data_IF_703496285412
#
_entry.id   IF_703496285412
#
_cell.length_a   1.000
_cell.length_b   1.000
_cell.length_c   1.000
_cell.angle_alpha   90.00
_cell.angle_beta   90.00
_cell.angle_gamma   90.00
#
_symmetry.space_group_name_H-M   'P 1'
#
loop_
_entity.id
_entity.type
_entity.pdbx_description
1 polymer ?
#
# COMPACT_ATOMS: atom_id res chain seq x y z
N UNK A 1 -18.47 -9.94 -2.33
CA UNK A 1 -17.91 -10.52 -3.30
C UNK A 1 -18.33 -11.87 -3.14
N UNK A 2 -18.53 -13.20 -4.45
CA UNK A 2 -18.89 -14.21 -3.71
C UNK A 2 -18.10 -15.03 -2.82
N UNK A 3 -17.02 -15.00 -2.54
CA UNK A 3 -16.08 -15.12 -1.90
C UNK A 3 -16.23 -15.23 0.10
N UNK A 4 -16.57 -13.44 -0.19
CA UNK A 4 -16.38 -12.87 1.19
C UNK A 4 -16.27 -11.57 1.10
N UNK A 5 -16.58 -10.42 1.72
CA UNK A 5 -16.12 -9.02 1.89
C UNK A 5 -14.87 -8.63 0.74
N UNK A 6 -15.84 -7.63 0.20
CA UNK A 6 -14.25 -6.96 -1.22
C UNK A 6 -13.39 -6.02 0.45
N UNK A 7 -12.26 -6.50 -0.07
CA UNK A 7 -11.20 -5.92 1.22
C UNK A 7 -9.97 -5.03 0.02
N UNK A 8 -9.79 -3.90 0.25
CA UNK A 8 -8.81 -2.80 -0.38
C UNK A 8 -8.95 -1.14 0.24
N UNK A 9 -7.33 -1.07 0.24
CA UNK A 9 -7.47 0.47 0.97
C UNK A 9 -7.87 1.28 0.43
N UNK A 10 -8.19 2.77 0.62
CA UNK A 10 -8.97 4.01 0.18
C UNK A 10 -7.26 4.91 0.19
N UNK A 11 -7.32 5.09 -0.96
CA UNK A 11 -6.66 6.53 -2.01
C UNK A 11 -6.93 7.77 -1.52
N UNK A 12 -6.09 9.14 -0.83
CA UNK A 12 -6.51 10.12 -1.13
C UNK A 12 -5.48 10.57 -2.57
N UNK A 13 -5.87 11.46 -3.54
CA UNK A 13 -5.13 11.00 -4.25
C UNK A 13 -5.81 12.69 -5.02
N UNK A 14 -4.77 13.75 -5.83
CA UNK A 14 -5.60 15.06 -6.18
C UNK A 14 -5.69 14.68 -7.95
N UNK A 15 -7.00 13.90 -8.13
CA UNK A 15 -6.95 13.76 -9.14
C UNK A 15 -7.81 14.49 -10.55
N UNK A 16 -7.35 14.67 -11.41
CA UNK A 16 -7.93 15.63 -12.38
C UNK A 16 -9.53 15.87 -12.83
N UNK A 17 -9.96 14.57 -13.00
CA UNK A 17 -11.44 14.74 -12.86
C UNK A 17 -11.82 13.44 -12.04
N UNK A 18 -13.36 13.43 -12.06
CA UNK A 18 -14.11 12.35 -11.44
C UNK A 18 -13.87 10.86 -12.71
N UNK A 19 -14.10 11.46 -13.65
CA UNK A 19 -13.21 9.77 -14.80
C UNK A 19 -12.16 9.38 -14.15
N UNK A 20 -10.98 9.92 -14.24
CA UNK A 20 -9.97 9.64 -13.70
C UNK A 20 -9.92 8.40 -12.56
N UNK A 21 -10.77 9.05 -11.36
CA UNK A 21 -10.66 8.76 -10.45
C UNK A 21 -11.80 7.37 -10.13
N UNK A 22 -12.38 7.41 -11.59
CA UNK A 22 -13.67 6.30 -11.78
C UNK A 22 -12.99 5.25 -11.97
N UNK A 23 -11.94 5.16 -13.83
CA UNK A 23 -11.05 4.49 -13.54
C UNK A 23 -10.47 3.79 -12.71
N UNK A 24 -9.49 4.49 -11.89
CA UNK A 24 -8.23 4.57 -11.45
C UNK A 24 -8.57 3.40 -10.17
N UNK A 25 -10.01 3.60 -9.75
CA UNK A 25 -10.72 2.51 -8.75
C UNK A 25 -11.27 1.41 -8.77
N UNK A 26 -11.50 1.54 -10.53
CA UNK A 26 -12.27 0.18 -10.91
C UNK A 26 -10.33 -0.54 -10.87
N UNK A 27 -9.62 -0.13 -11.67
CA UNK A 27 -8.49 -0.74 -11.76
C UNK A 27 -7.86 -1.52 -10.79
N UNK A 28 -7.98 -0.68 -9.51
CA UNK A 28 -7.53 -0.91 -8.81
C UNK A 28 -8.00 -1.95 -7.69
N UNK A 29 -9.63 -2.15 -7.88
CA UNK A 29 -10.45 -2.81 -7.19
C UNK A 29 -10.12 -3.93 -7.91
N UNK A 30 -10.24 -4.17 -8.98
CA UNK A 30 -9.63 -5.37 -10.03
C UNK A 30 -8.36 -6.19 -9.71
N UNK A 31 -7.12 -5.11 -9.28
CA UNK A 31 -5.88 -5.31 -8.96
C UNK A 31 -6.27 -6.33 -7.41
N UNK A 32 -6.82 -5.35 -6.58
CA UNK A 32 -7.21 -6.64 -5.38
C UNK A 32 -7.69 -7.95 -5.64
N UNK A 33 -9.14 -8.15 -6.22
CA UNK A 33 -9.49 -9.31 -6.43
C UNK A 33 -8.17 -9.57 -7.08
N UNK A 34 -7.53 -9.83 -7.89
CA UNK A 34 -6.28 -10.67 -8.13
C UNK A 34 -5.07 -11.13 -7.62
N UNK A 35 -4.66 -10.26 -6.54
CA UNK A 35 -4.03 -10.18 -5.77
C UNK A 35 -4.52 -10.94 -4.42
N UNK A 36 -5.95 -11.20 -3.75
CA UNK A 36 -6.66 -12.03 -2.95
C UNK A 36 -7.09 -13.65 -3.56
N UNK A 37 -6.66 -13.10 -4.62
CA UNK A 37 -7.11 -15.23 -5.26
C UNK A 37 -5.40 -15.47 -5.23
N UNK A 38 -4.57 -14.87 -5.94
CA UNK A 38 -3.36 -15.67 -6.01
C UNK A 38 -2.73 -15.99 -4.65
N UNK A 39 -3.38 -15.22 -3.34
CA UNK A 39 -2.76 -15.63 -2.21
C UNK A 39 -4.03 -16.16 -1.26
N UNK A 40 -4.61 -16.84 -2.42
CA UNK A 40 -5.16 -18.19 -1.69
C UNK A 40 -6.45 -17.72 -0.43
N UNK A 41 -6.51 -16.35 -0.61
CA UNK A 41 -7.54 -15.68 0.53
C UNK A 41 -9.04 -16.06 0.26
N UNK A 42 -9.82 -16.48 0.48
CA UNK A 42 -11.61 -16.29 0.51
C UNK A 42 -11.79 -14.54 0.47
N UNK A 43 -11.47 -13.88 0.33
CA UNK A 43 -12.03 -12.40 -0.22
C UNK A 43 -12.25 -12.15 -1.48
N UNK A 44 -13.41 -11.48 -1.99
CA UNK A 44 -12.74 -10.21 -3.21
C UNK A 44 -12.12 -8.73 -2.49
N UNK A 45 -11.72 -7.99 -4.15
CA UNK A 45 -10.85 -6.80 -4.13
C UNK A 45 -12.00 -5.81 -3.89
N UNK A 46 -11.87 -4.83 -3.53
CA UNK A 46 -12.50 -3.62 -3.12
C UNK A 46 -11.08 -2.40 -3.42
N UNK A 47 -12.17 -1.27 -3.61
CA UNK A 47 -11.07 -0.20 -3.34
C UNK A 47 -12.06 1.16 -3.40
N UNK A 48 -11.30 2.14 -2.81
CA UNK A 48 -11.94 3.77 -2.54
C UNK A 48 -11.02 3.96 -2.78
N UNK A 49 -11.32 5.64 -3.45
CA UNK A 49 -10.61 6.76 -3.49
C UNK A 49 -11.39 7.76 -2.83
N UNK A 50 -10.85 9.03 -2.33
CA UNK A 50 -11.05 9.88 -1.92
C UNK A 50 -10.45 11.63 -2.89
N UNK A 51 -11.04 12.32 -3.61
CA UNK A 51 -10.56 13.50 -4.63
C UNK A 51 -10.17 14.37 -3.62
N UNK A 52 -8.62 14.64 -3.63
CA UNK A 52 -7.99 15.69 -2.94
C UNK A 52 -7.13 15.41 -2.70
N UNK A 53 -6.21 16.57 -2.39
CA UNK A 53 -4.90 16.43 -1.75
C UNK A 53 -4.67 16.46 -0.33
N UNK A 54 -3.91 15.13 -0.06
CA UNK A 54 -3.67 14.69 1.37
C UNK A 54 -3.18 15.31 2.08
N UNK A 55 -2.52 16.68 1.72
CA UNK A 55 -1.69 17.44 2.49
C UNK A 55 -2.39 18.46 2.90
N UNK A 56 -3.66 19.03 2.11
CA UNK A 56 -4.51 20.00 2.45
C UNK A 56 -5.91 19.75 3.12
N UNK A 57 -6.37 18.95 2.05
CA UNK A 57 -8.11 18.54 2.08
C UNK A 57 -8.54 17.44 3.49
N UNK A 58 -7.34 16.82 3.93
CA UNK A 58 -7.64 15.59 5.03
C UNK A 58 -7.98 16.77 6.41
N UNK A 59 -9.15 15.65 6.68
CA UNK A 59 -9.22 16.12 7.95
C UNK A 59 -9.57 14.71 8.46
N UNK A 60 -10.02 15.22 10.21
CA UNK A 60 -10.77 13.88 11.13
C UNK A 60 -12.17 14.04 10.44
N UNK A 61 -12.97 15.10 10.49
CA UNK A 61 -13.99 15.11 9.32
C UNK A 61 -14.73 14.18 8.63
N UNK A 62 -13.49 14.69 7.74
CA UNK A 62 -13.72 13.97 6.51
C UNK A 62 -13.59 12.64 6.54
N UNK A 63 -12.39 11.96 7.13
CA UNK A 63 -12.19 10.63 7.40
C UNK A 63 -12.91 10.25 8.14
N UNK A 64 -13.43 10.58 9.15
CA UNK A 64 -15.26 9.75 10.55
C UNK A 64 -16.30 9.77 9.02
N UNK A 65 -16.90 10.49 8.54
CA UNK A 65 -17.43 10.74 6.96
C UNK A 65 -17.27 9.27 6.52
N UNK A 66 -16.71 9.37 5.96
CA UNK A 66 -15.46 8.11 5.18
C UNK A 66 -16.24 6.57 5.79
N UNK A 67 -15.69 6.81 7.33
CA UNK A 67 -15.72 5.66 8.28
C UNK A 67 -17.40 5.27 8.40
N UNK A 68 -18.18 6.08 8.78
CA UNK A 68 -19.99 5.77 8.34
C UNK A 68 -19.97 5.24 6.78
N UNK A 69 -19.73 6.09 5.88
CA UNK A 69 -20.10 4.93 4.24
C UNK A 69 -19.52 4.02 4.57
N UNK A 70 -18.49 3.43 4.89
CA UNK A 70 -17.99 1.71 4.98
C UNK A 70 -18.89 1.31 5.93
N UNK A 71 -19.00 2.00 7.20
CA UNK A 71 -20.13 0.96 8.14
C UNK A 71 -22.10 1.08 7.66
N UNK A 72 -22.55 1.76 6.57
CA UNK A 72 -23.40 1.35 5.82
C UNK A 72 -23.11 0.40 4.93
N UNK A 73 -22.19 -0.02 4.27
CA UNK A 73 -22.18 -1.14 3.45
C UNK A 73 -22.45 -2.39 4.22
N UNK A 74 -22.23 -2.39 5.51
CA UNK A 74 -22.74 -3.61 6.32
C UNK A 74 -21.91 -4.69 6.17
N UNK A 75 -20.51 -4.51 6.68
CA UNK A 75 -19.29 -4.95 6.34
C UNK A 75 -18.99 -5.70 5.20
N UNK A 76 -19.32 -5.52 3.86
CA UNK A 76 -19.40 -5.68 2.44
C UNK A 76 -18.14 -5.28 2.03
N UNK A 77 -17.38 -4.42 2.69
CA UNK A 77 -16.29 -3.52 2.41
C UNK A 77 -15.12 -3.59 3.13
N UNK A 78 -14.29 -3.76 3.29
CA UNK A 78 -13.07 -3.50 4.16
C UNK A 78 -11.80 -2.66 3.51
N UNK A 79 -12.09 -1.57 4.35
CA UNK A 79 -10.76 -0.69 4.19
C UNK A 79 -9.69 -0.92 4.42
N UNK A 80 -8.30 -0.08 3.83
CA UNK A 80 -7.73 -0.06 4.61
C UNK A 80 -6.41 1.54 4.19
N UNK A 81 -5.26 1.70 4.29
CA UNK A 81 -4.32 2.53 3.78
C UNK A 81 -3.93 2.29 2.89
N UNK A 82 -3.84 3.62 1.83
CA UNK A 82 -3.15 3.31 0.67
C UNK A 82 -2.16 5.09 0.15
N UNK A 83 -2.05 4.98 -0.71
CA UNK A 83 -1.75 6.66 -1.14
C UNK A 83 -2.44 7.77 -0.45
N UNK A 84 -1.69 8.56 -0.21
CA UNK A 84 -2.26 9.88 0.37
C UNK A 84 -2.84 9.39 1.63
N UNK A 85 -2.62 8.20 2.49
CA UNK A 85 -2.99 7.79 3.68
C UNK A 85 -2.10 7.28 4.71
N UNK A 86 -2.92 7.22 5.88
CA UNK A 86 -1.40 6.51 6.99
C UNK A 86 -2.44 5.75 8.21
N UNK A 87 -1.40 4.71 8.60
CA UNK A 87 -2.31 4.09 9.76
C UNK A 87 -3.04 4.73 11.08
N UNK A 88 -2.87 6.72 11.36
CA UNK A 88 -3.43 7.24 12.03
C UNK A 88 -4.51 7.65 11.54
N UNK A 89 -4.86 8.03 9.98
CA UNK A 89 -6.02 8.12 9.09
C UNK A 89 -6.87 6.83 9.42
N UNK A 90 -6.53 5.76 9.33
CA UNK A 90 -7.04 4.56 9.56
C UNK A 90 -7.76 4.19 10.84
N UNK A 91 -7.04 5.24 12.18
CA UNK A 91 -7.75 5.24 13.28
C UNK A 91 -8.66 5.86 13.47
N UNK A 92 -9.07 7.38 12.66
CA UNK A 92 -10.08 8.04 12.80
C UNK A 92 -11.26 7.17 12.08
N UNK A 93 -10.62 6.35 10.65
CA UNK A 93 -11.67 5.54 10.18
C UNK A 93 -12.58 4.78 11.29
N UNK A 94 -11.62 3.89 12.11
CA UNK A 94 -12.17 3.03 13.16
C UNK A 94 -13.09 3.42 14.03
N UNK A 95 -12.78 4.50 14.49
CA UNK A 95 -14.05 5.35 15.51
C UNK A 95 -15.27 4.64 14.61
N UNK A 96 -15.68 4.72 13.81
CA UNK A 96 -16.86 4.85 12.77
C UNK A 96 -17.42 3.53 12.47
N UNK A 97 -16.48 2.98 12.03
CA UNK A 97 -16.93 1.55 11.60
C UNK A 97 -15.14 0.31 12.13
N UNK A 98 -16.26 -1.07 12.54
CA UNK A 98 -15.32 -2.25 12.21
C UNK A 98 -14.57 -2.89 10.91
N UNK A 99 -15.00 -2.14 10.11
CA UNK A 99 -14.59 -2.77 8.60
C UNK A 99 -13.40 -2.02 8.08
N UNK A 100 -12.29 -1.85 8.67
CA UNK A 100 -11.30 -1.23 8.85
C UNK A 100 -9.87 -2.42 8.93
N UNK A 101 -9.28 -2.44 8.10
CA UNK A 101 -7.22 -2.70 8.59
C UNK A 101 -6.22 -1.98 8.38
N UNK A 102 -5.08 -2.16 8.95
CA UNK A 102 -4.19 -1.34 9.45
C UNK A 102 -3.89 -0.56 10.32
N UNK A 103 -4.47 -0.52 11.27
CA UNK A 103 -4.21 0.16 12.33
C UNK A 103 -3.67 -0.28 13.39
N UNK A 104 -2.70 0.24 13.83
CA UNK A 104 -1.84 0.22 15.21
C UNK A 104 -2.29 -1.32 15.95
N UNK A 105 -0.93 -2.12 16.20
CA UNK A 105 -1.00 -3.18 16.90
C UNK A 105 -1.79 -2.65 18.23
N UNK A 106 -1.49 -1.58 18.61
CA UNK A 106 -2.00 -1.10 19.99
C UNK A 106 -3.45 -1.47 20.12
N UNK A 107 -4.38 -1.23 19.29
CA UNK A 107 -5.87 -1.00 18.26
C UNK A 107 -6.05 -2.48 17.76
N UNK A 108 -5.08 -3.39 17.77
CA UNK A 108 -5.67 -4.84 17.79
C UNK A 108 -5.25 -5.33 16.01
N UNK A 109 -4.66 -4.45 14.71
CA UNK A 109 -4.31 -4.34 14.33
C UNK A 109 -2.88 -5.07 13.71
N UNK A 110 -2.54 -4.88 12.35
CA UNK A 110 -1.07 -5.81 11.80
C UNK A 110 -0.29 -4.07 12.25
N UNK A 111 -0.44 -3.05 11.70
CA UNK A 111 0.47 -1.70 11.60
C UNK A 111 0.55 -1.41 10.41
N UNK A 112 1.71 -0.62 10.21
CA UNK A 112 2.04 -0.21 8.53
C UNK A 112 2.61 -1.74 8.16
N UNK A 113 1.26 -1.62 6.77
CA UNK A 113 1.73 -2.90 5.74
C UNK A 113 3.59 -3.11 4.58
N UNK A 114 3.77 -1.83 4.71
CA UNK A 114 5.01 -1.54 3.81
C UNK A 114 6.41 -1.89 4.23
N UNK A 115 6.45 -2.87 5.46
CA UNK A 115 7.53 -3.79 6.06
C UNK A 115 7.09 -5.04 5.05
N UNK A 116 6.40 -5.42 5.47
CA UNK A 116 5.79 -6.90 4.65
C UNK A 116 5.74 -6.92 3.44
N UNK A 117 4.69 -5.48 2.51
CA UNK A 117 5.31 -5.40 1.23
C UNK A 117 6.64 -5.17 0.58
N UNK A 118 7.06 -4.55 1.25
CA UNK A 118 8.57 -4.69 0.98
C UNK A 118 9.35 -6.22 0.97
N UNK A 119 8.95 -7.00 1.60
CA UNK A 119 9.50 -8.18 1.62
C UNK A 119 9.15 -8.83 0.53
N UNK A 120 7.78 -8.60 0.23
CA UNK A 120 6.97 -9.87 -0.83
C UNK A 120 8.03 -9.48 -1.97
N UNK A 121 8.14 -8.32 -2.49
CA UNK A 121 8.79 -7.55 -3.58
C UNK A 121 10.43 -7.74 -3.53
N UNK A 122 11.08 -8.18 -2.92
CA UNK A 122 12.25 -8.28 -2.13
C UNK A 122 11.89 -10.03 -2.75
N UNK A 123 11.35 -11.07 -2.12
CA UNK A 123 11.54 -12.37 -2.18
C UNK A 123 10.85 -12.71 -3.88
N UNK A 124 9.68 -12.06 -4.44
CA UNK A 124 9.32 -12.20 -5.91
C UNK A 124 10.54 -11.68 -6.69
N UNK A 125 11.38 -10.86 -6.21
CA UNK A 125 12.52 -10.48 -7.27
C UNK A 125 13.72 -11.52 -7.39
N UNK A 126 14.30 -12.31 -6.22
CA UNK A 126 14.75 -13.40 -6.05
C UNK A 126 14.54 -14.40 -6.77
N UNK A 127 12.84 -15.15 -6.59
CA UNK A 127 12.45 -15.84 -7.02
C UNK A 127 12.02 -15.58 -8.72
N UNK A 128 11.95 -14.36 -9.59
CA UNK A 128 12.34 -13.61 -10.37
C UNK A 128 13.34 -14.27 -11.31
N UNK A 129 14.47 -13.70 -11.13
CA UNK A 129 15.70 -13.87 -11.21
C UNK A 129 16.24 -15.10 -11.43
N UNK A 130 16.20 -16.19 -10.18
CA UNK A 130 16.18 -17.90 -10.55
C UNK A 130 15.34 -18.24 -11.23
N UNK A 131 14.29 -17.74 -11.85
CA UNK A 131 13.77 -18.59 -12.96
C UNK A 131 13.98 -18.17 -15.03
N UNK A 132 14.35 -17.00 -14.14
CA UNK A 132 14.33 -15.91 -15.70
C UNK A 132 16.10 -16.46 -16.32
N UNK A 133 17.47 -16.13 -15.51
CA UNK A 133 18.47 -16.09 -15.30
C UNK A 133 19.72 -16.62 -14.63
N UNK A 134 18.47 -18.11 -13.49
CA UNK A 134 19.23 -18.77 -12.61
C UNK A 134 20.30 -18.09 -11.58
N UNK A 135 20.07 -16.48 -11.61
CA UNK A 135 20.64 -16.29 -10.34
C UNK A 135 20.04 -16.43 -8.81
N UNK A 136 20.95 -16.99 -8.15
CA UNK A 136 20.29 -17.37 -6.39
C UNK A 136 20.86 -15.99 -5.41
N UNK A 137 21.72 -15.44 -6.20
CA UNK A 137 22.54 -14.31 -4.93
C UNK A 137 22.22 -12.97 -5.86
N UNK A 138 22.05 -12.04 -5.01
CA UNK A 138 21.74 -10.53 -5.26
C UNK A 138 23.35 -9.74 -5.43
N UNK A 139 24.36 -10.71 -4.64
CA UNK A 139 25.54 -9.98 -3.89
C UNK A 139 26.17 -9.30 -5.45
N UNK A 140 26.39 -7.91 -5.57
CA UNK A 140 27.05 -7.31 -6.34
C UNK A 140 26.31 -6.92 -8.12
N UNK A 141 24.90 -7.48 -7.88
CA UNK A 141 23.86 -6.55 -8.99
C UNK A 141 23.89 -5.33 -8.63
N UNK A 142 23.58 -4.97 -9.89
CA UNK A 142 23.35 -3.16 -10.18
C UNK A 142 21.63 -3.16 -9.80
N UNK A 143 20.98 -3.00 -9.18
CA UNK A 143 19.03 -2.91 -9.06
C UNK A 143 18.86 -1.37 -9.10
N UNK A 144 17.66 -0.75 -9.71
CA UNK A 144 17.35 0.46 -9.65
C UNK A 144 16.32 0.33 -8.80
N UNK A 145 15.95 1.39 -8.15
CA UNK A 145 14.92 1.40 -7.51
C UNK A 145 14.30 2.87 -7.41
N UNK A 146 13.14 2.99 -7.96
CA UNK A 146 12.35 4.33 -8.42
C UNK A 146 11.55 4.55 -7.18
N UNK A 147 11.61 5.24 -6.42
CA UNK A 147 10.58 5.98 -5.19
C UNK A 147 11.12 5.15 -3.79
N UNK A 148 11.69 6.41 -2.93
CA UNK A 148 11.80 6.02 -1.63
C UNK A 148 11.00 6.20 -0.24
N UNK A 149 9.53 5.87 -0.83
CA UNK A 149 8.75 5.98 0.07
C UNK A 149 8.94 4.93 0.89
N UNK A 150 7.58 4.59 2.12
CA UNK A 150 7.96 3.57 3.02
C UNK A 150 8.15 2.32 2.45
N UNK A 151 8.05 1.74 1.24
CA UNK A 151 8.02 0.23 0.80
C UNK A 151 9.56 0.58 0.11
N UNK A 152 10.02 1.76 -0.44
CA UNK A 152 11.19 1.45 -1.17
C UNK A 152 12.02 1.63 -0.28
N UNK A 153 12.06 2.38 1.40
CA UNK A 153 13.54 2.40 1.98
C UNK A 153 13.42 0.83 2.47
N UNK A 154 11.93 -0.04 2.58
CA UNK A 154 12.51 -1.37 3.46
C UNK A 154 12.86 -2.21 2.55
N UNK A 155 12.48 -1.85 0.86
CA UNK A 155 13.12 -2.90 0.49
C UNK A 155 14.72 -2.78 0.15
N UNK A 156 15.42 -1.43 -0.18
CA UNK A 156 16.72 -1.06 -0.17
C UNK A 156 17.32 -1.30 1.13
N UNK A 157 16.47 -1.45 2.10
CA UNK A 157 17.41 -2.30 3.22
C UNK A 157 17.74 -3.98 3.02
N UNK A 158 16.67 -4.31 2.39
CA UNK A 158 16.76 -6.30 1.82
C UNK A 158 18.22 -6.33 1.10
N UNK A 159 17.76 -5.46 0.18
CA UNK A 159 18.81 -5.60 -0.99
C UNK A 159 20.20 -5.04 -0.57
N UNK A 160 20.61 -3.96 0.72
CA UNK A 160 21.82 -3.88 1.18
C UNK A 160 22.16 -4.72 2.12
N UNK A 161 21.32 -5.93 2.93
CA UNK A 161 21.43 -6.83 3.24
C UNK A 161 21.94 -7.83 2.37
N UNK A 162 21.82 -7.89 1.25
CA UNK A 162 22.00 -8.98 0.45
C UNK A 162 23.76 -8.56 -0.47
N UNK A 163 23.84 -7.55 -0.07
CA UNK A 163 25.02 -6.71 -0.91
C UNK A 163 24.94 -6.52 -2.25
N UNK A 164 23.81 -6.29 -2.45
CA UNK A 164 22.83 -5.48 -4.09
C UNK A 164 23.74 -4.22 -4.09
N UNK A 165 24.06 -3.39 -5.34
CA UNK A 165 24.48 -1.77 -5.58
C UNK A 165 22.91 -1.00 -5.78
N UNK A 166 22.76 -0.68 -4.88
CA UNK A 166 21.57 -0.11 -5.38
C UNK A 166 21.50 1.21 -6.33
N UNK A 167 21.05 1.85 -7.00
CA UNK A 167 20.65 2.79 -7.58
C UNK A 167 18.83 3.63 -7.41
N UNK A 168 19.12 4.81 -6.45
CA UNK A 168 17.67 5.42 -6.52
C UNK A 168 17.14 6.63 -6.89
N UNK A 169 16.11 6.28 -7.68
CA UNK A 169 15.59 7.92 -7.67
C UNK A 169 14.46 8.38 -7.11
N UNK A 170 13.62 9.17 -6.90
CA UNK A 170 12.64 9.76 -6.32
C UNK A 170 12.34 11.29 -7.02
N UNK A 171 11.21 11.88 -7.11
CA UNK A 171 10.79 13.22 -6.99
C UNK A 171 11.38 14.22 -5.69
N UNK A 172 10.52 13.59 -4.60
CA UNK A 172 11.25 14.13 -3.89
C UNK A 172 12.49 14.09 -2.68
N UNK A 173 13.11 15.21 -3.12
CA UNK A 173 14.78 15.42 -2.83
C UNK A 173 14.89 14.74 -1.11
N UNK A 174 13.78 15.02 -0.52
CA UNK A 174 14.20 14.79 0.67
C UNK A 174 13.73 13.23 0.96
N UNK A 175 13.39 12.88 -0.01
CA UNK A 175 13.56 11.12 0.61
C UNK A 175 14.77 10.48 0.34
N UNK A 176 14.70 11.13 -0.51
CA UNK A 176 16.72 10.67 -1.00
C UNK A 176 17.56 11.20 -0.56
N UNK A 177 17.28 12.21 0.43
CA UNK A 177 18.80 12.23 1.47
C UNK A 177 18.48 11.49 2.70
N UNK A 178 17.32 11.55 3.48
CA UNK A 178 16.90 10.13 4.41
C UNK A 178 17.99 8.58 3.92
N UNK A 179 17.69 8.53 2.32
CA UNK A 179 17.76 7.58 1.97
C UNK A 179 19.54 7.18 1.94
N UNK A 180 19.99 8.31 1.64
CA UNK A 180 21.25 8.56 1.67
C UNK A 180 22.24 8.40 3.02
N UNK A 181 21.56 8.60 4.29
CA UNK A 181 21.87 8.39 5.57
C UNK A 181 21.70 7.36 6.44
N UNK A 182 20.48 6.82 5.97
CA UNK A 182 20.57 5.87 6.67
C UNK A 182 21.11 4.53 5.73
N UNK A 183 20.72 4.34 4.41
CA UNK A 183 21.11 3.29 3.47
C UNK A 183 22.23 3.23 3.13
#
# INVERSE_FOLDING_TARGET
TVLGPALGGCRMYPYQSEEEALIDVLRLSRGMTYKASISNLNIGGGKAVIIGDPNKDKSEVLLRSFGKFVHSLGGKYITAEDVGMSVHDMEFIRMETNSVTGITRAMGGSGDPSILTALGVFVGMKAALKKKSNIQSLKGLKIGVQGFGKVGYYLCSHLKSEGAKIYGYDINQESLAVSYTHL
#
